data_IF_585193258770
#
_entry.id   IF_585193258770
#
_cell.length_a   1.000
_cell.length_b   1.000
_cell.length_c   1.000
_cell.angle_alpha   90.00
_cell.angle_beta   90.00
_cell.angle_gamma   90.00
#
_symmetry.space_group_name_H-M   'P 1'
#
loop_
_entity.id
_entity.type
_entity.pdbx_description
1 polymer ?
#
# COMPACT_ATOMS: atom_id res chain seq x y z
N UNK A 1 -7.30 19.20 -6.57
CA UNK A 1 -5.82 18.67 -7.34
C UNK A 1 -4.95 17.76 -6.20
N UNK A 2 -5.56 16.82 -5.97
CA UNK A 2 -5.15 15.96 -4.55
C UNK A 2 -4.32 14.11 -5.54
N UNK A 3 -3.52 13.83 -4.80
CA UNK A 3 -2.81 12.53 -5.23
C UNK A 3 -3.99 11.47 -4.12
N UNK A 4 -4.13 9.89 -4.50
CA UNK A 4 -4.58 8.87 -3.54
C UNK A 4 -4.10 7.40 -4.36
N UNK A 5 -4.37 6.46 -3.60
CA UNK A 5 -4.51 5.32 -4.04
C UNK A 5 -5.61 5.37 -4.76
N UNK A 6 -5.47 4.47 -5.79
CA UNK A 6 -6.82 4.67 -7.04
C UNK A 6 -6.82 3.12 -7.24
N UNK A 7 -5.95 2.41 -6.95
CA UNK A 7 -6.06 0.77 -7.10
C UNK A 7 -5.29 -0.14 -6.31
N UNK A 8 -5.48 -1.10 -6.02
CA UNK A 8 -4.72 -2.04 -5.05
C UNK A 8 -5.12 -3.44 -5.92
N UNK A 9 -3.60 -4.38 -6.21
CA UNK A 9 -3.59 -5.70 -6.16
C UNK A 9 -3.12 -6.48 -5.38
N UNK A 10 -3.40 -7.52 -4.82
CA UNK A 10 -3.10 -8.68 -4.21
C UNK A 10 -2.70 -9.46 -4.45
N UNK A 11 -1.66 -10.31 -5.05
CA UNK A 11 -1.70 -11.94 -5.25
C UNK A 11 -2.35 -13.14 -3.73
N UNK A 12 -2.84 -13.86 -4.63
CA UNK A 12 -3.63 -14.82 -4.07
C UNK A 12 -4.88 -14.30 -3.11
N UNK A 13 -5.49 -12.79 -3.51
CA UNK A 13 -7.01 -12.63 -2.71
C UNK A 13 -7.75 -12.19 -4.39
N UNK A 14 -8.57 -12.89 -4.38
CA UNK A 14 -10.24 -12.94 -5.21
C UNK A 14 -10.82 -12.20 -4.64
N UNK A 15 -10.90 -11.71 -3.63
CA UNK A 15 -11.81 -10.64 -3.16
C UNK A 15 -12.00 -9.70 -2.24
N UNK A 16 -12.08 -8.71 -1.76
CA UNK A 16 -11.99 -7.20 -0.68
C UNK A 16 -12.28 -8.24 0.42
N UNK A 17 -13.00 -9.22 0.73
CA UNK A 17 -13.39 -9.92 2.02
C UNK A 17 -12.25 -11.07 2.41
N UNK A 18 -11.67 -11.57 1.56
CA UNK A 18 -10.82 -12.36 1.67
C UNK A 18 -9.81 -11.88 2.75
N UNK A 19 -9.14 -12.87 3.79
CA UNK A 19 -7.96 -13.15 4.63
C UNK A 19 -7.05 -13.19 3.97
N UNK A 20 -5.66 -12.46 4.52
CA UNK A 20 -4.76 -13.06 3.70
C UNK A 20 -3.71 -14.09 4.61
N UNK A 21 -2.91 -14.76 4.26
CA UNK A 21 -2.56 -16.05 4.83
C UNK A 21 -1.08 -15.07 5.44
N UNK A 22 -0.78 -14.72 6.68
CA UNK A 22 0.50 -14.41 7.62
C UNK A 22 0.10 -12.60 7.37
N UNK A 23 -0.83 -12.24 7.00
CA UNK A 23 -1.27 -10.97 7.94
C UNK A 23 -2.28 -10.63 8.85
N UNK A 24 -2.33 -9.93 9.66
CA UNK A 24 -2.74 -9.84 11.10
C UNK A 24 -4.37 -9.21 10.50
N UNK A 25 -4.26 -8.16 9.75
CA UNK A 25 -5.59 -7.16 9.73
C UNK A 25 -6.13 -8.04 8.21
N UNK A 26 -7.84 -7.88 8.49
CA UNK A 26 -8.37 -8.37 7.13
C UNK A 26 -7.70 -7.25 5.93
N UNK A 27 -8.48 -7.70 4.19
CA UNK A 27 -8.34 -7.02 3.34
C UNK A 27 -9.21 -5.42 3.56
N UNK A 28 -10.27 -5.58 4.04
CA UNK A 28 -10.82 -4.08 4.30
C UNK A 28 -10.10 -3.13 5.35
N UNK A 29 -9.75 -3.66 6.14
CA UNK A 29 -8.20 -2.67 7.12
C UNK A 29 -7.26 -2.42 6.46
N UNK A 30 -6.59 -3.32 5.84
CA UNK A 30 -5.50 -2.89 4.87
C UNK A 30 -6.31 -1.74 3.67
N UNK A 31 -6.92 -2.03 3.09
CA UNK A 31 -7.91 -1.00 2.27
C UNK A 31 -8.25 0.08 2.70
N UNK A 32 -8.51 0.44 3.91
CA UNK A 32 -8.92 1.82 5.23
C UNK A 32 -7.45 2.23 5.30
N UNK A 33 -6.14 1.80 5.41
CA UNK A 33 -5.33 2.19 6.20
C UNK A 33 -4.69 2.69 4.40
N UNK A 34 -4.73 2.10 3.77
CA UNK A 34 -4.11 2.85 2.76
C UNK A 34 -4.50 3.91 2.12
N UNK A 35 -5.90 4.00 2.12
CA UNK A 35 -6.78 5.34 2.08
C UNK A 35 -6.71 6.54 2.47
N UNK A 36 -5.92 6.22 4.11
CA UNK A 36 -5.32 7.14 5.05
C UNK A 36 -3.63 7.49 4.62
N UNK A 37 -3.21 6.70 3.43
CA UNK A 37 -1.96 7.65 3.26
C UNK A 37 -2.25 8.37 2.33
N UNK A 38 -1.91 10.07 2.84
CA UNK A 38 -1.38 11.16 1.91
C UNK A 38 -0.17 11.34 0.95
N UNK A 39 -0.58 11.44 -0.32
CA UNK A 39 0.56 11.15 -1.16
C UNK A 39 0.29 12.66 -1.98
N UNK A 40 1.58 13.29 -1.98
CA UNK A 40 2.06 14.48 -3.55
C UNK A 40 2.71 14.03 -4.69
N UNK A 41 1.97 13.96 -5.67
CA UNK A 41 2.24 14.00 -6.86
C UNK A 41 2.90 14.85 -7.64
N UNK A 42 4.17 14.80 -7.97
CA UNK A 42 5.09 15.83 -8.28
C UNK A 42 4.60 16.01 -10.27
N UNK A 43 4.41 15.65 -10.95
CA UNK A 43 4.44 15.64 -12.35
C UNK A 43 3.34 14.51 -12.96
N UNK A 44 3.61 13.29 -12.24
CA UNK A 44 3.51 11.82 -12.87
C UNK A 44 1.54 11.94 -12.98
N UNK A 45 0.97 11.11 -13.93
CA UNK A 45 -0.57 11.20 -14.09
C UNK A 45 -0.93 10.51 -12.98
N UNK A 46 -0.43 8.99 -13.32
CA UNK A 46 -0.34 7.82 -12.68
C UNK A 46 0.82 7.04 -12.36
N UNK A 47 1.29 6.43 -11.05
CA UNK A 47 2.07 5.57 -10.80
C UNK A 47 1.75 4.24 -10.43
N UNK A 48 2.66 3.43 -11.20
CA UNK A 48 2.85 2.27 -10.10
C UNK A 48 3.77 1.64 -9.20
N UNK A 49 3.13 1.09 -7.85
CA UNK A 49 3.55 0.72 -7.01
C UNK A 49 3.91 -0.68 -6.60
N UNK A 50 5.13 -1.39 -6.76
CA UNK A 50 5.31 -2.92 -6.61
C UNK A 50 5.60 -3.17 -5.36
N UNK A 51 5.09 -3.83 -4.05
CA UNK A 51 5.59 -4.04 -3.39
C UNK A 51 6.10 -5.92 -2.95
N UNK A 52 7.24 -6.18 -2.22
CA UNK A 52 7.16 -7.44 -2.11
C UNK A 52 7.55 -7.46 -0.35
N UNK A 53 7.40 -8.06 0.56
CA UNK A 53 7.44 -7.86 1.75
C UNK A 53 7.50 -8.96 2.69
N UNK A 54 8.59 -9.16 3.53
CA UNK A 54 8.51 -10.97 3.91
C UNK A 54 8.92 -10.90 5.20
N UNK A 55 8.37 -12.03 6.11
CA UNK A 55 8.95 -11.86 7.56
C UNK A 55 8.03 -10.93 8.66
N UNK A 56 8.14 -11.41 9.79
CA UNK A 56 7.32 -10.33 11.14
C UNK A 56 7.70 -8.87 10.75
N UNK A 57 6.47 -8.31 11.02
CA UNK A 57 6.61 -6.93 11.38
C UNK A 57 5.81 -6.17 10.76
N UNK A 58 5.47 -4.75 11.75
CA UNK A 58 4.93 -3.92 11.26
C UNK A 58 5.48 -3.17 10.01
N UNK A 59 4.42 -2.96 9.27
CA UNK A 59 4.79 -2.13 7.53
C UNK A 59 3.76 -0.70 7.89
N UNK A 60 4.54 0.34 7.52
CA UNK A 60 4.17 1.08 7.35
C UNK A 60 4.12 2.26 6.02
N UNK A 61 3.70 2.86 6.10
CA UNK A 61 3.63 3.91 4.94
C UNK A 61 4.74 4.09 3.35
N UNK A 62 6.12 4.04 4.87
CA UNK A 62 7.38 4.63 3.88
C UNK A 62 7.61 3.43 3.03
N UNK A 63 7.50 2.48 3.21
CA UNK A 63 7.44 1.36 2.41
C UNK A 63 7.24 1.97 0.93
N UNK A 64 6.12 2.50 0.90
CA UNK A 64 6.03 2.60 -0.40
C UNK A 64 6.97 3.64 -1.43
N UNK A 65 7.72 4.82 -0.30
CA UNK A 65 8.25 5.76 -1.07
C UNK A 65 9.78 5.16 -1.33
N UNK A 66 10.09 4.24 -0.95
CA UNK A 66 11.47 3.34 -1.20
C UNK A 66 11.91 2.96 -2.92
N UNK A 67 12.73 3.94 -3.36
CA UNK A 67 12.92 4.03 -4.79
C UNK A 67 12.28 5.32 -5.61
N UNK A 68 11.24 5.82 -5.05
CA UNK A 68 10.19 6.50 -6.22
C UNK A 68 10.27 8.12 -5.99
N UNK A 69 10.85 8.68 -7.00
CA UNK A 69 10.69 10.26 -6.83
C UNK A 69 9.79 11.04 -7.67
N UNK A 70 8.60 9.91 -8.27
CA UNK A 70 7.20 10.52 -8.66
C UNK A 70 6.72 10.85 -7.86
N UNK A 71 6.37 10.83 -6.26
CA UNK A 71 5.58 11.22 -5.17
C UNK A 71 6.65 11.32 -4.10
N UNK A 72 5.73 11.89 -2.87
CA UNK A 72 5.88 12.06 -1.89
C UNK A 72 5.03 11.75 -0.87
N UNK A 73 5.39 10.87 -0.06
CA UNK A 73 4.28 10.68 1.44
C UNK A 73 4.60 11.60 2.20
N UNK A 74 3.43 12.44 2.87
CA UNK A 74 3.10 13.21 3.61
C UNK A 74 2.84 12.71 4.89
N UNK A 75 2.49 11.03 5.32
CA UNK A 75 2.55 10.67 6.71
C UNK A 75 3.16 9.35 6.28
N UNK A 76 4.34 9.51 6.42
CA UNK A 76 5.30 8.07 6.13
C UNK A 76 4.94 6.92 7.34
N UNK A 77 4.77 7.18 8.35
CA UNK A 77 4.49 6.42 9.66
C UNK A 77 2.79 6.13 9.37
N UNK A 78 1.93 6.35 8.85
CA UNK A 78 1.17 5.73 9.01
C UNK A 78 1.17 3.68 8.57
N UNK A 79 0.75 3.30 9.53
CA UNK A 79 0.02 2.26 9.57
C UNK A 79 -0.21 1.35 8.51
N UNK A 80 0.15 -0.03 7.79
CA UNK A 80 -0.81 -0.28 6.26
C UNK A 80 -1.23 -1.54 7.09
N UNK A 81 -0.07 -2.25 7.29
CA UNK A 81 -0.57 -3.58 7.77
C UNK A 81 0.62 -4.81 8.66
N UNK A 82 0.44 -5.54 9.37
CA UNK A 82 1.69 -6.47 9.93
C UNK A 82 1.34 -8.10 9.58
N UNK A 83 2.67 -7.91 9.46
CA UNK A 83 2.81 -9.42 9.15
C UNK A 83 3.76 -9.92 9.94
N UNK A 84 3.20 -11.41 9.39
CA UNK A 84 3.47 -12.59 10.76
C UNK A 84 4.71 -13.26 10.41
N UNK A 85 5.65 -13.94 11.10
CA UNK A 85 6.71 -15.04 11.04
C UNK A 85 7.22 -15.46 9.19
N UNK A 86 6.08 -15.96 8.86
CA UNK A 86 5.89 -16.77 7.81
C UNK A 86 4.96 -16.07 6.55
N UNK A 87 4.95 -15.25 6.85
CA UNK A 87 4.28 -14.46 5.64
C UNK A 87 5.00 -13.68 4.29
N UNK A 88 4.66 -14.27 3.24
CA UNK A 88 5.18 -13.40 1.74
C UNK A 88 3.76 -12.68 1.01
N UNK A 89 4.49 -11.51 0.89
CA UNK A 89 3.45 -10.26 0.76
C UNK A 89 3.43 -9.87 -0.12
N UNK A 90 2.67 -9.93 -1.49
CA UNK A 90 3.22 -9.51 -2.75
C UNK A 90 1.80 -8.35 -3.19
N UNK A 91 1.94 -7.32 -3.24
CA UNK A 91 1.06 -6.29 -3.46
C UNK A 91 1.49 -5.60 -4.98
N UNK A 92 0.61 -4.70 -5.32
CA UNK A 92 0.40 -3.17 -5.92
C UNK A 92 0.24 -2.88 -6.25
N UNK A 93 -0.14 -1.35 -5.69
CA UNK A 93 -0.79 -0.10 -6.01
C UNK A 93 -0.27 0.53 -6.79
N UNK A 94 -1.64 1.43 -7.85
CA UNK A 94 -1.88 2.58 -8.31
C UNK A 94 -1.84 3.79 -7.75
N UNK A 95 -1.32 4.80 -7.74
CA UNK A 95 -1.59 6.11 -7.48
C UNK A 95 -1.94 6.47 -8.49
N UNK A 96 -2.88 7.61 -8.30
CA UNK A 96 -3.63 8.60 -9.63
C UNK A 96 -4.20 9.89 -8.63
N UNK A 97 -4.14 11.06 -9.72
CA UNK A 97 -4.18 12.31 -9.88
C UNK A 97 -5.52 12.66 -9.73
N UNK A 98 -6.09 12.44 -8.78
CA UNK A 98 -7.46 13.59 -8.89
C UNK A 98 -7.59 14.91 -9.12
N UNK A 99 -8.98 15.13 -9.53
CA UNK A 99 -9.47 16.92 -9.85
C UNK A 99 -9.69 17.00 -8.27
#
# INVERSE_FOLDING_TARGET
>A
PGAAITSIKIDGVQHEFSTIKGVVEDLSAIILNLKQVKIRLNDSKHEKVSLHLEGPGEIKAEVLQNGQAEFELMNPEQHLLTLNDNADFNMEVMIGRGR
#
